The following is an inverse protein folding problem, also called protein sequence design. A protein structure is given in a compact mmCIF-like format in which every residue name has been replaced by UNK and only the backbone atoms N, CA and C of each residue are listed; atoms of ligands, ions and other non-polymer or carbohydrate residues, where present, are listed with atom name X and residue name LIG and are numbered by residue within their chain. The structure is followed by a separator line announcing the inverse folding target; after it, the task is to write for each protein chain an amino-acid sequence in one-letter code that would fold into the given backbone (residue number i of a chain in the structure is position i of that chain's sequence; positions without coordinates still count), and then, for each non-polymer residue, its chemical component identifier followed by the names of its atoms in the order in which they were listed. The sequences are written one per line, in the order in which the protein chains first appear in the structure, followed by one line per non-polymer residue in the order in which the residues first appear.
data_IF_214195551646
#
_entry.id   IF_214195551646
#
_cell.length_a   1.000
_cell.length_b   1.000
_cell.length_c   1.000
_cell.angle_alpha   90.00
_cell.angle_beta   90.00
_cell.angle_gamma   90.00
#
_symmetry.space_group_name_H-M   'P 1'
#
loop_
_entity.id
_entity.type
_entity.pdbx_description
1 polymer ?
#
# COMPACT_ATOMS: atom_id res chain seq x y z
N UNK A 1 65.92 -37.68 -31.01
CA UNK A 1 64.56 -37.64 -31.61
C UNK A 1 63.64 -38.20 -31.35
N UNK A 2 62.31 -37.70 -29.86
CA UNK A 2 61.63 -38.53 -29.82
C UNK A 2 60.12 -37.64 -29.76
N UNK A 3 59.09 -37.92 -30.58
CA UNK A 3 57.90 -37.34 -30.83
C UNK A 3 57.12 -38.28 -29.93
N UNK A 4 56.47 -37.97 -28.51
CA UNK A 4 54.73 -38.89 -28.73
C UNK A 4 54.10 -37.64 -27.37
N UNK A 5 53.49 -37.00 -28.51
CA UNK A 5 51.79 -37.37 -27.56
C UNK A 5 51.68 -36.40 -26.13
N UNK A 6 51.11 -35.22 -26.37
CA UNK A 6 50.14 -34.52 -24.85
C UNK A 6 48.66 -33.97 -26.02
N UNK A 7 48.02 -35.53 -26.00
CA UNK A 7 46.86 -35.29 -25.95
C UNK A 7 45.60 -35.76 -25.33
N UNK A 8 46.12 -35.84 -24.17
CA UNK A 8 44.80 -36.41 -23.09
C UNK A 8 44.92 -35.62 -22.12
N UNK A 9 44.34 -35.05 -21.54
CA UNK A 9 43.22 -34.77 -20.19
C UNK A 9 42.10 -33.81 -20.79
N UNK A 10 41.06 -34.08 -21.89
CA UNK A 10 39.78 -33.72 -21.78
C UNK A 10 39.04 -34.14 -20.48
N UNK A 11 38.96 -33.65 -19.70
CA UNK A 11 38.34 -34.18 -18.46
C UNK A 11 36.35 -34.12 -18.90
N UNK A 12 36.18 -35.31 -19.08
CA UNK A 12 34.85 -35.58 -18.94
C UNK A 12 34.05 -34.69 -17.85
N UNK A 13 34.12 -33.60 -17.50
CA UNK A 13 33.73 -32.99 -16.40
C UNK A 13 33.34 -31.71 -17.36
N UNK A 14 33.76 -31.38 -18.95
CA UNK A 14 32.93 -30.40 -19.17
C UNK A 14 31.20 -30.07 -19.34
N UNK A 15 30.60 -31.12 -19.40
CA UNK A 15 29.19 -31.63 -19.52
C UNK A 15 28.38 -31.07 -17.99
N UNK A 16 29.08 -31.70 -17.12
CA UNK A 16 28.76 -31.55 -15.37
C UNK A 16 29.36 -29.86 -15.00
N UNK A 17 30.06 -29.53 -15.54
CA UNK A 17 30.47 -27.59 -15.10
C UNK A 17 29.52 -26.62 -15.89
N UNK A 18 28.86 -27.54 -17.25
CA UNK A 18 28.12 -26.43 -17.92
C UNK A 18 26.62 -26.51 -17.16
N UNK A 19 26.22 -27.76 -16.76
CA UNK A 19 24.93 -27.97 -16.02
C UNK A 19 25.16 -27.07 -14.45
N UNK A 20 26.11 -27.47 -13.95
CA UNK A 20 26.03 -26.46 -12.70
C UNK A 20 26.18 -25.16 -12.71
N UNK A 21 27.01 -24.66 -14.05
CA UNK A 21 26.58 -23.10 -14.17
C UNK A 21 25.47 -22.63 -14.49
N UNK A 22 24.92 -23.14 -15.42
CA UNK A 22 23.73 -22.77 -15.89
C UNK A 22 22.49 -23.06 -14.44
N UNK A 23 22.35 -24.20 -13.57
CA UNK A 23 21.65 -24.62 -12.02
C UNK A 23 22.22 -22.98 -11.69
N UNK A 24 23.18 -22.79 -11.54
CA UNK A 24 23.23 -21.51 -10.40
C UNK A 24 23.08 -20.20 -11.40
N UNK A 25 23.07 -20.15 -12.32
CA UNK A 25 22.60 -19.09 -12.83
C UNK A 25 21.48 -18.79 -13.21
N UNK A 26 20.43 -20.14 -13.23
CA UNK A 26 19.17 -20.25 -12.82
C UNK A 26 18.13 -19.73 -11.44
N UNK A 27 19.48 -20.76 -10.65
CA UNK A 27 18.68 -20.05 -8.91
C UNK A 27 19.00 -18.78 -8.84
N UNK A 28 20.24 -17.87 -8.94
CA UNK A 28 20.41 -16.45 -8.98
C UNK A 28 19.08 -15.57 -9.60
N UNK A 29 18.62 -15.80 -10.82
CA UNK A 29 17.84 -15.71 -11.76
C UNK A 29 16.19 -15.81 -11.09
N UNK A 30 15.95 -16.99 -10.30
CA UNK A 30 14.76 -17.02 -9.56
C UNK A 30 15.16 -16.24 -8.42
N UNK A 31 15.90 -16.14 -7.53
CA UNK A 31 15.90 -15.74 -6.19
C UNK A 31 16.03 -13.96 -6.84
N UNK A 32 16.81 -13.33 -7.55
CA UNK A 32 16.20 -12.18 -8.06
C UNK A 32 15.01 -11.78 -8.03
N UNK A 33 14.35 -12.66 -9.03
CA UNK A 33 13.15 -12.07 -9.69
C UNK A 33 12.14 -12.67 -8.85
N UNK A 34 12.37 -13.50 -8.08
CA UNK A 34 11.23 -13.24 -6.25
C UNK A 34 10.82 -11.81 -5.15
N UNK A 35 12.29 -11.61 -4.73
CA UNK A 35 12.55 -10.61 -4.34
C UNK A 35 11.81 -9.73 -5.30
N UNK A 36 12.14 -8.87 -6.32
CA UNK A 36 11.65 -7.89 -7.31
C UNK A 36 10.26 -8.36 -7.23
N UNK A 37 10.14 -9.41 -7.86
CA UNK A 37 8.24 -9.18 -7.90
C UNK A 37 7.23 -8.91 -6.20
N UNK A 38 8.04 -9.76 -5.13
CA UNK A 38 7.53 -9.55 -3.58
C UNK A 38 7.46 -7.82 -3.69
N UNK A 39 8.49 -6.93 -3.91
CA UNK A 39 8.66 -5.65 -3.67
C UNK A 39 7.94 -4.84 -4.54
N UNK A 40 7.80 -4.96 -5.53
CA UNK A 40 7.16 -4.38 -6.80
C UNK A 40 5.41 -4.19 -6.82
N UNK A 41 5.03 -5.16 -6.68
CA UNK A 41 3.48 -5.39 -6.30
C UNK A 41 2.83 -4.86 -5.58
N UNK A 42 3.70 -5.03 -4.11
CA UNK A 42 3.09 -4.13 -2.76
C UNK A 42 3.63 -2.90 -2.82
N UNK A 43 4.24 -2.54 -3.78
CA UNK A 43 4.54 -0.92 -3.92
C UNK A 43 3.57 -0.23 -4.62
N UNK A 44 3.15 -0.83 -5.66
CA UNK A 44 2.21 -0.45 -6.65
C UNK A 44 0.81 -0.22 -6.05
N UNK A 45 0.46 -1.46 -5.28
CA UNK A 45 -0.94 -1.69 -4.85
C UNK A 45 -1.09 -0.43 -3.29
N UNK A 46 0.33 -0.32 -2.91
CA UNK A 46 0.15 0.30 -1.46
C UNK A 46 -0.26 2.00 -2.42
N UNK A 47 0.63 2.58 -3.53
CA UNK A 47 0.97 3.67 -4.05
C UNK A 47 -0.73 3.95 -4.51
N UNK A 48 -1.50 3.08 -5.24
CA UNK A 48 -2.86 3.31 -5.60
C UNK A 48 -4.18 3.51 -4.70
N UNK A 49 -3.46 2.11 -3.68
CA UNK A 49 -4.16 2.34 -2.69
C UNK A 49 -4.25 3.70 -1.84
N UNK A 50 -3.37 4.20 -1.28
CA UNK A 50 -2.83 5.83 -0.90
C UNK A 50 -3.96 6.32 -1.73
N UNK A 51 -3.42 6.64 -3.65
CA UNK A 51 -4.10 7.72 -4.25
C UNK A 51 -5.66 7.70 -3.88
N UNK A 52 -6.06 6.38 -3.89
CA UNK A 52 -7.70 6.64 -4.09
C UNK A 52 -8.53 6.65 -2.40
N UNK A 53 -7.97 6.42 -1.60
CA UNK A 53 -8.08 6.93 -0.38
C UNK A 53 -7.65 8.47 0.02
N UNK A 54 -7.02 9.16 -0.85
CA UNK A 54 -6.60 10.25 -1.01
C UNK A 54 -7.79 10.82 -1.38
N UNK A 55 -7.90 10.75 -3.10
CA UNK A 55 -8.86 10.95 -3.73
C UNK A 55 -10.47 11.02 -2.62
N UNK A 56 -10.74 9.70 -2.52
CA UNK A 56 -12.20 9.21 -1.87
C UNK A 56 -11.89 11.09 -0.77
N UNK A 57 -11.30 10.68 0.37
CA UNK A 57 -10.99 12.38 1.62
C UNK A 57 -11.07 13.48 1.17
N UNK A 58 -10.83 13.86 -0.29
CA UNK A 58 -10.90 15.03 -1.06
C UNK A 58 -12.39 15.16 -1.20
N UNK A 59 -13.48 14.38 -1.02
CA UNK A 59 -14.88 14.70 -1.20
C UNK A 59 -15.54 14.62 0.52
N UNK A 60 -14.68 14.85 1.50
CA UNK A 60 -14.86 15.23 2.99
C UNK A 60 -15.39 17.24 2.26
N UNK A 61 -16.31 17.18 2.86
CA UNK A 61 -16.92 18.55 2.82
C UNK A 61 -17.53 19.10 4.29
N UNK A 62 -18.09 18.39 5.26
CA UNK A 62 -18.10 18.59 6.53
C UNK A 62 -16.95 18.25 7.56
N UNK A 63 -16.02 19.30 8.12
CA UNK A 63 -14.92 19.25 9.21
C UNK A 63 -13.82 19.14 7.99
N UNK A 64 -12.85 19.11 9.09
CA UNK A 64 -11.22 19.53 8.73
C UNK A 64 -10.48 18.17 9.11
N UNK A 65 -9.73 17.41 7.76
CA UNK A 65 -9.37 16.16 8.53
C UNK A 65 -7.51 16.32 7.89
N UNK A 66 -6.55 16.52 8.61
CA UNK A 66 -5.19 16.95 8.13
C UNK A 66 -4.75 15.13 8.31
N UNK A 67 -3.97 14.75 7.68
CA UNK A 67 -3.65 13.50 7.13
C UNK A 67 -1.66 13.52 7.11
N UNK A 68 -0.62 13.08 7.99
CA UNK A 68 0.39 13.35 7.93
C UNK A 68 1.21 12.13 7.64
N UNK A 69 2.03 11.75 6.48
CA UNK A 69 2.33 10.82 6.02
C UNK A 69 3.75 11.37 5.39
N UNK A 70 4.60 9.96 6.28
CA UNK A 70 6.20 10.44 5.24
C UNK A 70 6.45 11.70 5.38
N UNK A 71 6.24 12.74 6.28
CA UNK A 71 6.52 14.54 6.56
C UNK A 71 6.06 15.42 5.52
N UNK A 72 5.06 14.65 5.00
CA UNK A 72 3.89 15.18 4.17
C UNK A 72 2.55 15.71 5.03
N UNK A 73 1.79 16.76 4.40
CA UNK A 73 0.77 17.15 5.17
C UNK A 73 -0.31 17.09 3.91
N UNK A 74 -1.58 16.49 4.36
CA UNK A 74 -2.37 16.24 3.35
C UNK A 74 -3.72 16.92 3.94
N UNK A 75 -4.55 18.13 3.54
CA UNK A 75 -5.77 18.65 4.42
C UNK A 75 -7.46 18.28 3.38
N UNK A 76 -7.96 18.35 3.84
CA UNK A 76 -9.10 17.81 3.40
C UNK A 76 -10.25 18.89 4.03
N UNK A 77 -11.11 18.86 3.43
CA UNK A 77 -12.60 19.30 3.86
C UNK A 77 -12.48 20.83 4.28
N UNK A 78 -13.58 21.75 5.39
CA UNK A 78 -13.76 22.99 5.34
C UNK A 78 -13.93 22.94 6.58
N UNK A 79 -13.70 23.89 7.13
CA UNK A 79 -13.69 24.40 9.00
C UNK A 79 -15.52 24.41 9.20
N UNK A 80 -16.01 23.53 9.68
CA UNK A 80 -17.43 22.84 10.05
C UNK A 80 -17.21 22.90 11.90
N UNK A 81 -18.51 23.68 12.13
CA UNK A 81 -18.75 24.04 13.97
C UNK A 81 -20.08 23.01 14.09
N UNK A 82 -19.30 21.87 14.74
CA UNK A 82 -20.37 21.06 15.48
C UNK A 82 -21.41 21.60 16.31
N UNK A 83 -22.86 21.86 16.37
CA UNK A 83 -23.32 21.90 17.68
C UNK A 83 -24.27 21.20 18.18
N UNK A 84 -23.98 20.41 19.33
CA UNK A 84 -25.16 19.57 19.92
C UNK A 84 -24.93 19.77 21.44
N UNK A 85 -26.25 19.67 22.06
CA UNK A 85 -26.67 20.10 23.44
C UNK A 85 -26.62 21.59 23.44
N UNK A 86 -26.54 22.69 22.67
CA UNK A 86 -25.57 24.08 23.34
C UNK A 86 -24.30 24.25 23.22
N UNK A 87 -23.63 23.25 23.27
CA UNK A 87 -21.94 23.14 22.80
C UNK A 87 -21.39 23.10 21.39
N UNK A 88 -20.90 24.45 21.40
CA UNK A 88 -20.31 24.20 19.37
C UNK A 88 -18.58 24.56 19.56
N UNK A 89 -18.27 23.33 18.08
CA UNK A 89 -17.03 23.48 18.63
C UNK A 89 -16.68 23.41 16.86
N UNK A 90 -15.36 23.74 16.89
CA UNK A 90 -14.92 23.52 15.31
C UNK A 90 -14.35 21.77 15.22
N UNK A 91 -14.74 21.29 13.83
CA UNK A 91 -14.88 19.60 13.89
C UNK A 91 -13.57 19.73 13.11
N UNK A 92 -12.34 19.80 13.54
CA UNK A 92 -11.52 19.09 12.82
C UNK A 92 -10.30 18.00 13.79
N UNK A 93 -9.66 17.06 13.01
CA UNK A 93 -8.95 15.97 13.52
C UNK A 93 -7.73 15.95 12.72
N UNK A 94 -6.57 15.78 13.77
CA UNK A 94 -5.10 15.42 12.39
C UNK A 94 -5.33 13.93 13.34
N UNK A 95 -4.31 13.38 11.91
CA UNK A 95 -4.17 11.46 11.54
C UNK A 95 -2.52 11.82 11.30
N UNK A 96 -1.65 10.77 11.65
CA UNK A 96 -0.43 10.77 11.97
C UNK A 96 -0.34 9.45 11.08
N UNK A 97 0.32 9.06 9.85
CA UNK A 97 0.43 8.00 9.63
C UNK A 97 2.09 7.21 10.11
N UNK A 98 1.82 6.63 10.91
CA UNK A 98 3.13 5.87 10.75
C UNK A 98 3.83 4.63 10.08
N UNK A 99 3.13 3.99 9.41
CA UNK A 99 3.12 2.78 8.83
C UNK A 99 2.76 2.82 7.39
N UNK A 100 3.13 2.83 6.31
CA UNK A 100 2.43 2.70 4.81
C UNK A 100 1.37 1.42 4.82
N UNK A 101 1.59 0.55 5.41
CA UNK A 101 0.60 -0.32 5.14
C UNK A 101 -0.81 -0.44 5.70
N UNK A 102 -1.05 0.71 6.56
CA UNK A 102 -2.21 1.83 6.64
C UNK A 102 -3.40 2.23 5.39
N UNK A 103 -2.65 2.64 4.47
CA UNK A 103 -2.87 2.83 3.12
C UNK A 103 -3.94 1.64 2.24
N UNK A 104 -2.92 0.38 2.06
CA UNK A 104 -3.15 -1.03 2.01
C UNK A 104 -4.39 -1.58 2.50
N UNK A 105 -4.42 -1.66 4.24
CA UNK A 105 -5.42 -1.83 4.67
C UNK A 105 -6.83 -0.89 4.61
N UNK A 106 -6.66 0.38 4.91
CA UNK A 106 -8.02 1.18 4.56
C UNK A 106 -8.61 1.05 3.04
N UNK A 107 -7.94 0.16 2.19
CA UNK A 107 -8.39 -0.11 0.52
C UNK A 107 -8.97 -0.91 1.13
N UNK A 108 -8.70 -2.16 1.68
CA UNK A 108 -8.91 -3.54 1.59
C UNK A 108 -10.15 -4.16 2.58
N UNK A 109 -10.39 -2.76 3.85
CA UNK A 109 -11.22 -3.15 4.62
C UNK A 109 -11.80 -2.16 4.83
N UNK A 110 -12.39 -1.42 3.56
CA UNK A 110 -13.55 -0.19 3.40
C UNK A 110 -14.24 0.09 4.32
N UNK A 111 -14.66 -0.73 5.29
CA UNK A 111 -15.57 -0.57 6.37
C UNK A 111 -14.84 0.00 7.68
N UNK A 112 -13.99 -0.71 8.21
CA UNK A 112 -13.13 -0.66 9.38
C UNK A 112 -11.95 -0.60 8.88
N UNK A 113 -10.87 -0.68 8.24
CA UNK A 113 -9.51 -0.07 8.51
C UNK A 113 -8.71 0.64 8.90
N UNK A 114 -9.77 1.57 9.18
CA UNK A 114 -9.39 2.62 9.85
C UNK A 114 -8.95 2.39 11.55
N UNK A 115 -9.90 1.41 11.85
CA UNK A 115 -10.16 0.91 13.40
C UNK A 115 -9.27 0.37 13.48
N UNK A 116 -8.61 -0.79 12.81
CA UNK A 116 -7.86 -1.90 12.91
C UNK A 116 -6.66 -1.02 12.71
N UNK A 117 -6.12 -0.11 11.88
CA UNK A 117 -5.12 0.45 11.99
C UNK A 117 -4.86 1.09 13.05
N UNK A 118 -5.47 1.74 13.91
CA UNK A 118 -5.28 2.76 14.80
C UNK A 118 -4.90 2.16 16.20
N UNK A 119 -5.95 0.59 16.26
CA UNK A 119 -5.92 -0.43 16.98
C UNK A 119 -4.24 -0.91 17.05
N UNK A 120 -3.51 -1.62 15.70
CA UNK A 120 -2.21 -1.59 15.54
C UNK A 120 -1.72 -0.67 15.92
N UNK A 121 -1.55 0.51 15.73
CA UNK A 121 -0.31 1.50 16.29
C UNK A 121 -0.02 1.98 14.93
N UNK A 122 -0.63 1.98 13.77
CA UNK A 122 -0.50 2.08 12.44
C UNK A 122 -0.33 3.63 11.94
N UNK A 123 -1.80 4.48 12.80
CA UNK A 123 -1.91 5.44 13.12
C UNK A 123 -1.76 6.39 14.20
N UNK A 124 -1.96 7.37 14.60
CA UNK A 124 -2.32 7.96 15.46
C UNK A 124 -3.04 9.10 15.58
N UNK A 125 -3.63 9.10 15.92
CA UNK A 125 -4.65 10.79 15.94
C UNK A 125 -4.61 11.56 17.30
N UNK A 126 -5.23 12.55 17.18
CA UNK A 126 -5.21 13.90 17.80
C UNK A 126 -6.64 14.06 18.33
N UNK A 127 -7.84 13.53 17.37
CA UNK A 127 -8.84 13.28 18.26
C UNK A 127 -9.93 12.50 17.60
N UNK A 128 -10.27 11.17 17.97
CA UNK A 128 -10.42 10.08 17.33
C UNK A 128 -12.06 10.30 17.37
N UNK A 129 -12.31 10.88 18.27
CA UNK A 129 -14.32 11.33 18.13
C UNK A 129 -14.47 12.23 17.15
N UNK A 130 -13.48 13.10 16.41
CA UNK A 130 -14.06 13.91 15.58
C UNK A 130 -13.23 13.31 14.06
N UNK A 131 -12.52 12.59 13.89
CA UNK A 131 -12.71 11.69 12.73
C UNK A 131 -14.09 10.74 12.41
N UNK A 132 -14.29 10.09 13.20
CA UNK A 132 -15.35 9.16 13.36
C UNK A 132 -16.54 10.50 13.11
N UNK A 133 -16.67 11.56 13.59
CA UNK A 133 -17.76 12.47 13.59
C UNK A 133 -17.56 13.23 11.85
N UNK A 134 -16.56 13.31 11.83
CA UNK A 134 -16.06 13.56 10.09
C UNK A 134 -16.89 12.54 9.05
N UNK A 135 -15.96 11.49 9.11
CA UNK A 135 -16.79 9.99 8.45
C UNK A 135 -18.48 10.25 8.55
N UNK A 136 -18.80 10.23 9.72
CA UNK A 136 -20.32 9.93 9.88
C UNK A 136 -21.19 10.75 9.17
N UNK A 137 -20.44 12.25 9.22
CA UNK A 137 -21.15 13.75 8.47
C UNK A 137 -21.16 13.24 7.32
N UNK A 138 -19.68 12.74 6.75
CA UNK A 138 -18.98 12.90 5.41
C UNK A 138 -19.73 11.35 4.55
N UNK A 139 -20.59 10.21 5.34
CA UNK A 139 -20.59 9.48 4.97
C UNK A 139 -21.17 8.90 3.18
N UNK A 140 -22.23 9.92 3.14
CA UNK A 140 -22.95 10.10 1.53
C UNK A 140 -21.85 10.40 0.41
N UNK A 141 -20.80 11.27 1.47
CA UNK A 141 -20.00 11.54 0.16
C UNK A 141 -18.75 10.86 0.01
N UNK A 142 -18.50 10.42 0.97
CA UNK A 142 -17.40 9.50 1.15
C UNK A 142 -17.38 7.95 0.74
N UNK A 143 -18.49 7.38 0.63
CA UNK A 143 -19.48 5.97 0.81
C UNK A 143 -19.56 5.23 -0.36
N UNK A 144 -18.86 6.28 -1.26
CA UNK A 144 -18.83 5.47 -3.03
C UNK A 144 -17.69 4.41 -3.74
N UNK A 145 -17.19 4.49 -2.14
CA UNK A 145 -16.04 3.58 -2.69
C UNK A 145 -16.44 2.07 -2.99
N UNK A 146 -17.73 1.34 -3.42
CA UNK A 146 -17.90 0.45 -3.61
C UNK A 146 -18.63 0.57 -5.31
N UNK A 147 -18.14 1.66 -6.18
CA UNK A 147 -18.35 2.28 -7.64
C UNK A 147 -16.96 2.69 -8.23
N UNK A 148 -15.79 2.70 -7.44
CA UNK A 148 -14.26 2.64 -7.44
C UNK A 148 -13.36 1.34 -7.41
N UNK A 149 -14.05 0.32 -7.07
CA UNK A 149 -13.26 -0.74 -6.98
C UNK A 149 -14.31 -1.98 -8.30
N UNK A 150 -15.12 -1.14 -8.90
CA UNK A 150 -15.35 -2.06 -10.40
C UNK A 150 -14.55 -2.03 -11.18
N UNK A 151 -13.97 -1.10 -11.48
CA UNK A 151 -13.06 -0.95 -12.99
C UNK A 151 -11.87 -2.52 -12.12
N UNK A 152 -10.98 -2.54 -11.06
CA UNK A 152 -10.05 -3.20 -10.65
C UNK A 152 -10.65 -4.63 -10.76
N UNK A 153 -11.97 -4.51 -9.89
CA UNK A 153 -12.83 -5.86 -10.28
C UNK A 153 -12.34 -6.49 -11.55
N UNK A 154 -13.21 -5.59 -12.35
CA UNK A 154 -13.26 -6.41 -13.71
C UNK A 154 -12.12 -6.20 -14.82
N UNK A 155 -11.45 -5.75 -14.49
CA UNK A 155 -9.70 -5.67 -14.93
C UNK A 155 -9.78 -7.42 -14.49
N UNK A 156 -9.36 -7.72 -13.21
CA UNK A 156 -9.44 -8.97 -12.95
C UNK A 156 -10.09 -10.25 -13.10
N UNK A 157 -11.34 -10.12 -13.20
CA UNK A 157 -12.26 -10.90 -13.91
C UNK A 157 -12.45 -11.16 -15.47
N UNK A 158 -11.68 -10.67 -15.94
CA UNK A 158 -11.10 -10.46 -17.45
C UNK A 158 -9.86 -10.87 -18.06
N UNK A 159 -8.86 -11.91 -16.93
CA UNK A 159 -7.96 -12.58 -16.78
C UNK A 159 -8.42 -13.61 -16.48
#
# INVERSE_FOLDING_TARGET
MATITTKYIETLNYHYAKRSAILTTLENILNTGQDAVTKSEWSSLRDFAKSTILKMLERVDKGQLVIESLGKEYKFGKPFIVKIDGHAWPLSAKVIVKEEHFWTRMLLHADFGFADAFMMGEVEVDKLKDVFKIFVLNRKSIGELSTLLTPVVRAVSYM
#
